data_IF_849853465366
#
_entry.id   IF_849853465366
#
_cell.length_a   1.000
_cell.length_b   1.000
_cell.length_c   1.000
_cell.angle_alpha   90.00
_cell.angle_beta   90.00
_cell.angle_gamma   90.00
#
_symmetry.space_group_name_H-M   'P 1'
#
loop_
_entity.id
_entity.type
_entity.pdbx_description
1 polymer ?
#
# COMPACT_ATOMS: atom_id res chain seq x y z
N UNK A 1 15.69 -3.70 -4.61
CA UNK A 1 15.11 -5.12 -5.88
C UNK A 1 13.86 -5.53 -4.60
N UNK A 2 12.87 -6.28 -5.50
CA UNK A 2 11.29 -6.24 -5.00
C UNK A 2 11.57 -7.92 -4.47
N UNK A 3 11.03 -7.78 -3.16
CA UNK A 3 10.81 -9.22 -2.61
C UNK A 3 9.67 -10.24 -3.49
N UNK A 4 10.35 -11.07 -3.96
CA UNK A 4 9.24 -11.74 -4.55
C UNK A 4 8.97 -12.70 -3.54
N UNK A 5 9.41 -13.18 -2.34
CA UNK A 5 8.57 -13.74 -2.09
C UNK A 5 7.22 -13.25 -1.07
N UNK A 6 7.80 -12.09 -0.49
CA UNK A 6 6.75 -11.39 -0.17
C UNK A 6 5.48 -10.89 -0.96
N UNK A 7 5.84 -10.90 -2.09
CA UNK A 7 4.75 -10.76 -3.18
C UNK A 7 3.85 -11.54 -3.29
N UNK A 8 4.32 -12.62 -3.54
CA UNK A 8 3.72 -14.17 -3.31
C UNK A 8 2.90 -14.55 -2.08
N UNK A 9 3.71 -14.58 -0.56
CA UNK A 9 2.70 -14.41 0.11
C UNK A 9 1.27 -13.26 0.33
N UNK A 10 1.62 -11.91 0.04
CA UNK A 10 0.58 -10.75 0.04
C UNK A 10 -0.54 -11.42 -1.48
N UNK A 11 -0.13 -11.95 -1.96
CA UNK A 11 -1.12 -12.18 -3.30
C UNK A 11 -1.94 -13.51 -2.78
N UNK A 12 -1.67 -14.44 -1.92
CA UNK A 12 -1.72 -15.87 -1.10
C UNK A 12 -2.72 -15.06 0.02
N UNK A 13 -2.34 -14.35 0.59
CA UNK A 13 -3.16 -13.40 1.41
C UNK A 13 -4.77 -12.53 0.87
N UNK A 14 -4.83 -12.00 -0.21
CA UNK A 14 -5.41 -11.26 -0.65
C UNK A 14 -6.38 -12.16 -1.51
N UNK A 15 -5.50 -13.35 -1.92
CA UNK A 15 -6.45 -14.34 -2.81
C UNK A 15 -8.25 -14.38 -1.94
N UNK A 16 -7.45 -14.67 -0.60
CA UNK A 16 -8.27 -15.24 0.50
C UNK A 16 -8.92 -14.66 1.29
N UNK A 17 -8.59 -13.39 1.25
CA UNK A 17 -9.54 -12.44 2.39
C UNK A 17 -10.43 -11.52 1.35
N UNK A 18 -9.98 -11.51 -0.41
CA UNK A 18 -10.80 -11.08 -1.59
C UNK A 18 -11.76 -11.87 -2.21
N UNK A 19 -11.59 -13.09 -2.23
CA UNK A 19 -12.02 -13.90 -3.26
C UNK A 19 -12.22 -14.00 -4.48
N UNK A 20 -10.78 -13.55 -4.54
CA UNK A 20 -10.56 -13.23 -6.30
C UNK A 20 -9.38 -14.40 -6.81
N UNK A 21 -9.37 -14.39 -8.11
CA UNK A 21 -8.63 -15.29 -8.70
C UNK A 21 -6.94 -15.13 -8.31
N UNK A 22 -6.06 -16.22 -8.34
CA UNK A 22 -4.95 -16.30 -8.00
C UNK A 22 -4.09 -14.83 -9.04
N UNK A 23 -4.34 -14.74 -10.63
CA UNK A 23 -3.96 -13.86 -11.35
C UNK A 23 -4.44 -12.10 -10.87
N UNK A 24 -6.22 -11.87 -10.10
CA UNK A 24 -5.89 -10.59 -9.88
C UNK A 24 -5.20 -10.59 -8.80
N UNK A 25 -5.30 -11.33 -7.69
CA UNK A 25 -4.65 -11.21 -6.45
C UNK A 25 -3.17 -10.75 -6.48
N UNK A 26 -2.40 -11.51 -7.70
CA UNK A 26 -1.02 -11.50 -7.89
C UNK A 26 -0.66 -9.88 -8.69
N UNK A 27 -1.97 -9.17 -9.30
CA UNK A 27 -1.63 -7.63 -9.92
C UNK A 27 -1.87 -6.98 -8.61
N UNK A 28 -3.03 -7.34 -7.85
CA UNK A 28 -3.00 -6.45 -6.81
C UNK A 28 -1.68 -6.09 -5.48
N UNK A 29 -1.09 -7.36 -5.70
CA UNK A 29 0.10 -7.59 -4.79
C UNK A 29 1.49 -6.62 -5.56
N UNK A 30 1.65 -6.68 -6.79
CA UNK A 30 2.64 -6.41 -7.50
C UNK A 30 2.15 -4.23 -7.33
N UNK A 31 1.06 -4.55 -7.57
CA UNK A 31 0.65 -2.70 -6.93
C UNK A 31 0.92 -2.58 -5.80
N UNK A 32 0.97 -3.33 -4.76
CA UNK A 32 1.08 -3.08 -3.36
C UNK A 32 2.54 -2.65 -3.20
N UNK A 33 3.52 -3.34 -3.64
CA UNK A 33 4.58 -3.57 -3.46
C UNK A 33 5.16 -2.11 -4.15
N UNK A 34 4.50 -2.05 -5.49
CA UNK A 34 5.12 -0.72 -6.31
C UNK A 34 5.05 0.23 -5.49
N UNK A 35 3.50 0.25 -5.08
CA UNK A 35 2.74 1.67 -4.22
C UNK A 35 3.72 1.51 -2.78
N UNK A 36 4.69 0.77 -1.87
CA UNK A 36 5.05 0.70 -1.08
C UNK A 36 6.40 1.08 -1.37
N UNK A 37 6.92 0.97 -2.39
CA UNK A 37 8.12 1.47 -3.19
C UNK A 37 8.32 2.87 -3.41
N UNK A 38 7.43 3.53 -3.93
CA UNK A 38 7.25 5.07 -3.67
C UNK A 38 6.88 5.61 -2.68
N UNK A 39 6.30 4.79 -1.49
CA UNK A 39 5.99 5.21 0.05
C UNK A 39 7.38 5.33 0.20
N UNK A 40 7.94 4.36 0.26
CA UNK A 40 10.13 4.15 0.84
C UNK A 40 10.56 6.01 0.06
N UNK A 41 10.57 5.80 -1.52
CA UNK A 41 11.38 6.92 -1.79
C UNK A 41 10.24 8.71 -1.03
N UNK A 42 9.19 8.56 -0.87
CA UNK A 42 8.80 9.85 -0.17
C UNK A 42 9.36 9.86 0.98
N UNK A 43 8.93 9.31 1.84
CA UNK A 43 9.96 8.94 3.21
C UNK A 43 11.16 9.24 3.02
N UNK A 44 12.46 9.00 2.11
CA UNK A 44 13.33 9.16 2.16
C UNK A 44 13.65 10.72 2.22
N UNK A 45 12.60 11.27 1.11
CA UNK A 45 13.40 12.65 0.68
C UNK A 45 12.71 13.56 1.97
N UNK A 46 12.02 12.91 3.04
CA UNK A 46 11.08 13.70 4.82
C UNK A 46 12.76 13.45 5.16
N UNK A 47 13.55 12.64 4.72
CA UNK A 47 14.57 12.22 5.97
C UNK A 47 14.21 11.50 7.23
N UNK A 48 13.38 11.95 7.97
CA UNK A 48 13.47 11.71 9.62
C UNK A 48 12.21 11.91 10.18
N UNK A 49 11.31 10.74 11.22
CA UNK A 49 10.65 10.65 11.66
C UNK A 49 9.31 10.48 10.87
N UNK A 50 9.23 9.81 9.90
CA UNK A 50 8.31 8.90 9.30
C UNK A 50 8.07 7.53 9.03
N UNK A 51 6.75 7.14 8.94
CA UNK A 51 6.11 5.88 8.98
C UNK A 51 5.09 5.66 7.97
N UNK A 52 5.92 4.41 7.00
CA UNK A 52 4.71 3.73 6.27
C UNK A 52 3.65 3.16 6.68
N UNK A 53 2.47 3.25 6.35
CA UNK A 53 1.16 2.46 6.86
C UNK A 53 0.58 1.99 5.87
N UNK A 54 0.43 0.32 6.16
CA UNK A 54 -0.70 -0.14 4.81
C UNK A 54 -1.68 -0.35 5.71
N UNK A 55 -2.74 0.20 5.49
CA UNK A 55 -3.70 0.16 5.90
C UNK A 55 -4.90 -0.98 4.98
N UNK A 56 -5.71 -1.75 5.31
CA UNK A 56 -6.55 -2.54 4.68
C UNK A 56 -8.11 -2.09 5.41
N UNK A 57 -8.85 -1.94 4.30
CA UNK A 57 -10.17 -1.66 4.51
C UNK A 57 -11.13 -2.69 3.31
N UNK A 58 -12.28 -3.14 4.38
CA UNK A 58 -12.99 -4.20 3.41
C UNK A 58 -14.38 -3.76 4.43
N UNK A 59 -15.12 -2.74 3.08
CA UNK A 59 -16.13 -2.61 3.68
C UNK A 59 -17.23 -2.49 2.47
N UNK A 60 -18.66 -3.18 2.61
CA UNK A 60 -19.89 -2.33 1.48
C UNK A 60 -19.28 -3.12 -0.04
N UNK A 61 -18.90 -4.13 0.16
CA UNK A 61 -18.60 -4.68 -1.70
C UNK A 61 -17.15 -4.11 -1.96
N UNK A 62 -16.43 -3.70 -0.90
CA UNK A 62 -14.94 -3.11 -1.77
C UNK A 62 -14.01 -3.65 -0.68
N UNK A 63 -13.42 -3.93 -1.63
CA UNK A 63 -11.78 -4.32 -0.43
C UNK A 63 -10.24 -3.74 -1.13
N UNK A 64 -9.92 -3.16 0.12
CA UNK A 64 -9.25 -1.90 -0.56
C UNK A 64 -7.61 -1.92 0.52
N UNK A 65 -6.31 -1.73 0.20
CA UNK A 65 -5.06 -1.73 0.87
C UNK A 65 -4.82 0.02 0.25
N UNK A 66 -4.63 1.00 1.43
CA UNK A 66 -4.15 1.97 1.24
C UNK A 66 -3.29 2.57 1.77
N UNK A 67 -2.11 3.27 1.06
CA UNK A 67 -0.34 3.19 1.68
C UNK A 67 -0.54 4.89 1.77
N UNK A 68 0.04 5.12 2.65
CA UNK A 68 0.31 6.22 3.15
C UNK A 68 1.89 6.27 4.05
N UNK A 69 2.33 8.00 3.73
CA UNK A 69 3.33 8.18 4.81
C UNK A 69 3.38 9.12 5.50
N UNK A 70 3.47 8.68 7.31
CA UNK A 70 2.65 9.19 7.90
C UNK A 70 4.13 10.14 8.75
N UNK A 71 4.12 11.42 8.40
CA UNK A 71 4.98 12.06 9.08
C UNK A 71 4.83 12.62 10.56
N UNK A 72 5.32 12.58 11.51
CA UNK A 72 5.17 12.42 12.68
C UNK A 72 5.50 13.37 13.93
N UNK A 73 7.04 14.10 12.87
CA UNK A 73 7.61 15.43 13.32
C UNK A 73 6.63 16.75 13.64
N UNK A 74 6.54 17.49 14.73
CA UNK A 74 5.83 18.61 14.95
C UNK A 74 6.65 19.74 14.56
N UNK A 75 7.96 19.71 14.36
CA UNK A 75 8.82 20.62 14.12
C UNK A 75 8.48 21.64 13.23
N UNK A 76 8.56 23.14 12.67
CA UNK A 76 7.77 23.38 11.50
C UNK A 76 6.70 23.34 11.11
N UNK A 77 5.53 22.65 12.16
CA UNK A 77 4.22 22.08 11.75
C UNK A 77 4.05 21.52 11.01
N UNK A 78 5.18 20.37 10.48
CA UNK A 78 5.35 19.50 9.58
C UNK A 78 4.31 18.66 9.79
N UNK A 79 3.67 17.87 11.06
CA UNK A 79 3.30 16.65 11.30
C UNK A 79 1.77 16.92 9.96
N UNK A 80 1.90 15.55 9.21
CA UNK A 80 1.18 15.43 8.27
C UNK A 80 0.99 14.14 7.29
N UNK A 81 -0.05 13.51 7.01
CA UNK A 81 0.02 12.16 6.23
C UNK A 81 0.10 12.72 5.07
N UNK A 82 1.15 11.86 3.88
CA UNK A 82 1.46 11.95 2.69
C UNK A 82 1.01 11.01 1.96
N UNK A 83 -0.65 10.75 1.52
CA UNK A 83 -1.31 9.83 0.96
C UNK A 83 -0.47 9.14 -0.18
N UNK A 84 -0.60 8.09 -0.28
CA UNK A 84 0.37 7.89 -1.86
C UNK A 84 -0.78 7.30 -2.84
N UNK A 85 -1.67 6.58 -2.20
CA UNK A 85 -3.40 6.18 -2.81
C UNK A 85 -3.50 4.66 -2.56
N UNK A 86 -4.39 3.67 -2.91
CA UNK A 86 -4.71 2.54 -2.63
C UNK A 86 -4.73 1.66 -3.73
N UNK A 87 -4.57 0.34 -3.60
CA UNK A 87 -4.85 -0.79 -4.13
C UNK A 87 -5.82 -1.44 -3.97
N UNK A 88 -7.28 -1.53 -5.33
CA UNK A 88 -8.06 -2.47 -4.84
C UNK A 88 -7.94 -3.90 -5.55
N UNK A 89 -8.10 -4.56 -4.03
CA UNK A 89 -7.69 -6.11 -4.08
C UNK A 89 -8.78 -6.99 -5.09
N UNK A 90 -9.90 -6.39 -5.57
CA UNK A 90 -10.68 -7.18 -6.32
C UNK A 90 -10.06 -6.85 -8.41
N UNK A 91 -9.93 -6.17 -8.24
CA UNK A 91 -9.65 -5.21 -9.58
C UNK A 91 -8.02 -5.94 -9.77
N UNK A 92 -7.12 -5.33 -8.90
CA UNK A 92 -5.56 -5.49 -9.28
C UNK A 92 -5.43 -3.80 -9.67
N UNK A 93 -6.00 -3.31 -9.65
CA UNK A 93 -5.86 -1.62 -9.91
C UNK A 93 -5.14 -0.76 -8.82
N UNK A 94 -4.56 -0.02 -8.96
CA UNK A 94 -3.63 0.82 -8.25
C UNK A 94 -4.74 2.33 -8.45
N UNK A 95 -5.22 3.07 -7.50
CA UNK A 95 -5.48 4.36 -7.93
C UNK A 95 -4.40 5.26 -6.73
N UNK A 96 -3.47 6.12 -7.91
CA UNK A 96 -3.42 7.89 -7.18
C UNK A 96 -4.01 8.57 -5.93
N UNK A 97 -3.49 8.96 -4.76
CA UNK A 97 -4.19 10.05 -4.27
C UNK A 97 -4.06 10.85 -4.51
#
# INVERSE_FOLDING_TARGET
MYNKHEIMINAWSIRRSANVSMSIALKAAWALAKAIKAAEAVAENITWNTKIRINDWAKGGHNRTYVEVAVYTNAWNRKRTERIGYVDNMTGSFVAA
#
